data_IF_435860262234
#
_entry.id   IF_435860262234
#
_cell.length_a   1.000
_cell.length_b   1.000
_cell.length_c   1.000
_cell.angle_alpha   90.00
_cell.angle_beta   90.00
_cell.angle_gamma   90.00
#
_symmetry.space_group_name_H-M   'P 1'
#
loop_
_entity.id
_entity.type
_entity.pdbx_description
1 polymer ?
#
# COMPACT_ATOMS: atom_id res chain seq x y z
N UNK A 1 -21.91 -11.97 41.89
CA UNK A 1 -22.57 -11.49 41.07
C UNK A 1 -21.44 -10.21 40.75
N UNK A 2 -20.21 -10.31 39.98
CA UNK A 2 -19.06 -9.34 39.98
C UNK A 2 -19.36 -8.90 38.55
N UNK A 3 -19.99 -7.25 38.09
CA UNK A 3 -19.70 -6.79 36.96
C UNK A 3 -18.51 -6.17 36.79
N UNK A 4 -17.90 -6.81 35.76
CA UNK A 4 -16.96 -6.27 34.92
C UNK A 4 -17.11 -5.43 34.10
N UNK A 5 -16.78 -4.25 34.62
CA UNK A 5 -16.88 -2.69 34.14
C UNK A 5 -15.41 -2.90 32.83
N UNK A 6 -15.84 -3.04 31.92
CA UNK A 6 -15.27 -2.77 30.65
C UNK A 6 -14.59 -1.30 30.59
N UNK A 7 -13.58 -1.02 30.98
CA UNK A 7 -12.87 0.20 31.13
C UNK A 7 -12.23 0.31 29.45
N UNK A 8 -13.52 0.79 28.54
CA UNK A 8 -12.78 1.19 27.30
C UNK A 8 -11.98 2.26 27.15
N UNK A 9 -10.61 2.03 27.72
CA UNK A 9 -9.73 3.39 27.61
C UNK A 9 -9.41 3.40 25.85
N UNK A 10 -10.51 4.28 25.46
CA UNK A 10 -10.42 4.56 23.89
C UNK A 10 -9.65 6.01 24.01
N UNK A 11 -8.59 5.93 23.47
CA UNK A 11 -7.44 7.26 22.68
C UNK A 11 -7.93 8.31 22.80
N UNK A 12 -7.96 9.45 23.11
CA UNK A 12 -8.71 10.86 22.70
C UNK A 12 -8.53 10.62 20.90
N UNK A 13 -9.40 10.04 20.70
CA UNK A 13 -9.68 10.37 19.08
C UNK A 13 -11.02 11.69 19.01
N UNK A 14 -10.50 12.75 18.62
CA UNK A 14 -11.73 13.68 18.11
C UNK A 14 -13.34 13.50 17.99
N UNK A 15 -13.97 14.26 18.20
CA UNK A 15 -15.23 13.58 17.56
C UNK A 15 -15.42 13.79 16.13
N UNK A 16 -15.52 13.12 15.25
CA UNK A 16 -15.57 13.10 13.93
C UNK A 16 -14.00 12.35 13.20
N UNK A 17 -12.88 11.65 14.34
CA UNK A 17 -12.24 11.16 13.50
C UNK A 17 -11.78 10.16 12.67
N UNK A 18 -11.48 9.67 12.02
CA UNK A 18 -11.47 8.49 11.24
C UNK A 18 -10.43 7.74 11.40
N UNK A 19 -10.36 6.38 11.88
CA UNK A 19 -9.28 5.68 12.45
C UNK A 19 -9.25 4.48 10.76
N UNK A 20 -7.52 4.00 10.96
CA UNK A 20 -7.66 3.58 9.95
C UNK A 20 -6.44 2.33 10.53
N UNK A 21 -6.71 0.41 10.64
CA UNK A 21 -6.18 -0.19 10.86
C UNK A 21 -4.72 -0.44 9.33
N UNK A 22 -3.69 -0.72 9.93
CA UNK A 22 -2.45 -0.60 9.23
C UNK A 22 -1.79 -2.04 9.40
N UNK A 23 -1.92 -2.85 8.75
CA UNK A 23 -1.05 -4.01 8.68
C UNK A 23 0.57 -3.58 8.79
N UNK A 24 1.32 -3.46 9.41
CA UNK A 24 2.46 -3.46 9.83
C UNK A 24 3.50 -4.60 8.92
N UNK A 25 3.77 -5.88 9.89
CA UNK A 25 4.42 -6.99 10.20
C UNK A 25 3.37 -8.18 10.23
N UNK A 26 3.69 -8.88 9.56
CA UNK A 26 2.91 -10.47 9.28
C UNK A 26 4.02 -11.74 9.30
N UNK A 27 3.67 -12.80 9.59
CA UNK A 27 4.33 -13.93 9.73
C UNK A 27 5.50 -14.26 10.23
N UNK A 28 5.41 -13.81 11.78
CA UNK A 28 6.83 -13.37 13.13
C UNK A 28 6.12 -14.34 13.70
N UNK A 29 7.54 -15.38 14.23
CA UNK A 29 7.36 -16.34 15.44
C UNK A 29 8.30 -15.19 16.60
N UNK A 30 8.33 -14.05 16.34
CA UNK A 30 9.20 -13.71 17.73
C UNK A 30 9.26 -12.42 17.36
N UNK A 31 8.92 -11.24 18.17
CA UNK A 31 9.26 -9.80 18.36
C UNK A 31 9.35 -9.21 19.28
N UNK A 32 10.11 -8.12 19.46
CA UNK A 32 10.36 -7.65 20.64
C UNK A 32 9.49 -5.98 20.81
N UNK A 33 9.31 -5.67 21.51
CA UNK A 33 8.55 -4.30 21.80
C UNK A 33 9.48 -3.57 22.61
N UNK A 34 9.84 -2.18 22.58
CA UNK A 34 9.95 -1.23 23.58
C UNK A 34 8.41 -0.76 23.83
N UNK A 35 8.49 -0.69 25.03
CA UNK A 35 6.96 0.04 25.48
C UNK A 35 7.26 1.05 26.56
N UNK A 36 7.03 2.41 25.72
CA UNK A 36 7.58 3.80 26.20
C UNK A 36 6.35 3.75 27.65
N UNK A 37 7.03 4.52 28.75
CA UNK A 37 6.13 4.96 30.16
C UNK A 37 4.55 5.79 29.81
N UNK A 38 4.23 6.35 28.62
CA UNK A 38 2.90 6.97 28.19
C UNK A 38 2.13 5.72 27.35
N UNK A 39 2.78 4.43 27.40
CA UNK A 39 1.79 3.48 26.46
C UNK A 39 1.08 2.39 27.49
N UNK A 40 -0.25 2.17 27.77
CA UNK A 40 -0.90 0.91 28.58
C UNK A 40 -0.48 -0.18 27.52
N UNK A 41 -0.20 -1.37 28.11
CA UNK A 41 -0.78 -2.60 28.11
C UNK A 41 -1.60 -3.33 28.20
N UNK A 42 -2.66 -3.71 27.45
CA UNK A 42 -3.93 -4.24 27.37
C UNK A 42 -3.40 -5.76 27.30
N UNK A 43 -4.28 -6.70 27.80
CA UNK A 43 -4.06 -8.09 27.29
C UNK A 43 -5.36 -8.70 27.33
N UNK A 44 -5.82 -9.38 26.33
CA UNK A 44 -6.95 -10.58 26.47
C UNK A 44 -6.40 -12.50 26.32
N UNK A 45 -7.02 -12.95 27.77
CA UNK A 45 -7.94 -12.79 28.88
C UNK A 45 -7.33 -11.99 29.86
N UNK A 46 -6.23 -11.35 30.44
CA UNK A 46 -5.54 -11.26 31.38
C UNK A 46 -5.74 -9.79 31.87
N UNK A 47 -6.18 -8.55 31.14
CA UNK A 47 -6.05 -7.25 31.51
C UNK A 47 -5.26 -6.07 31.36
N UNK A 48 -5.15 -5.24 32.00
CA UNK A 48 -4.63 -4.53 32.38
C UNK A 48 -2.46 -5.09 32.58
N UNK A 49 -1.96 -5.06 32.19
CA UNK A 49 -0.22 -4.95 32.62
C UNK A 49 0.06 -3.94 33.28
N UNK A 50 0.62 -4.15 34.59
CA UNK A 50 1.42 -3.07 35.10
C UNK A 50 2.40 -2.44 34.53
N UNK A 51 2.55 -1.51 33.85
CA UNK A 51 3.34 -0.27 33.09
C UNK A 51 4.36 0.08 34.63
N UNK A 52 5.46 0.03 34.76
CA UNK A 52 6.11 0.63 35.31
C UNK A 52 6.21 2.16 34.45
N UNK A 53 5.74 3.09 35.39
CA UNK A 53 5.54 4.56 34.73
C UNK A 53 6.73 5.18 34.53
N UNK A 54 8.06 4.45 35.04
CA UNK A 54 8.86 5.78 34.62
C UNK A 54 10.36 4.87 33.79
N UNK A 55 10.18 3.64 33.36
CA UNK A 55 11.36 3.48 32.45
C UNK A 55 10.54 2.77 31.11
N UNK A 56 11.31 3.03 30.00
CA UNK A 56 11.16 1.64 28.81
C UNK A 56 10.68 0.51 29.09
N UNK A 57 9.95 -0.50 29.06
CA UNK A 57 10.09 -1.63 29.24
C UNK A 57 10.27 -2.63 27.75
N UNK A 58 11.15 -3.44 27.68
CA UNK A 58 11.12 -4.47 26.69
C UNK A 58 10.46 -5.49 26.38
N UNK A 59 9.21 -5.64 26.24
CA UNK A 59 8.56 -7.01 26.62
C UNK A 59 8.67 -7.77 24.96
N UNK A 60 9.17 -9.20 25.52
CA UNK A 60 9.41 -10.33 24.08
C UNK A 60 8.16 -11.14 24.48
N UNK A 61 7.51 -11.41 22.71
CA UNK A 61 6.20 -11.48 22.12
C UNK A 61 6.75 -12.92 21.60
N UNK A 62 6.13 -13.62 21.65
CA UNK A 62 6.66 -15.17 21.16
C UNK A 62 5.10 -15.46 20.44
N UNK A 63 4.85 -15.95 19.38
CA UNK A 63 4.14 -17.06 19.06
C UNK A 63 4.16 -18.17 19.34
N UNK A 64 2.86 -19.06 20.30
CA UNK A 64 2.62 -20.12 20.74
C UNK A 64 1.67 -21.20 19.99
N UNK A 65 1.96 -22.34 18.88
CA UNK A 65 0.49 -22.80 19.42
C UNK A 65 -0.60 -22.25 18.42
N UNK A 66 -1.28 -21.14 19.25
CA UNK A 66 -2.35 -20.58 18.53
C UNK A 66 -2.73 -19.38 19.44
N UNK A 67 -1.84 -19.54 20.52
CA UNK A 67 -2.28 -17.75 21.21
C UNK A 67 -0.44 -17.05 21.22
N UNK A 68 -0.39 -15.83 21.76
CA UNK A 68 0.52 -15.11 22.11
C UNK A 68 1.61 -15.75 23.66
N UNK A 69 2.44 -15.79 23.66
CA UNK A 69 3.21 -16.29 24.43
C UNK A 69 4.56 -15.45 25.56
N UNK A 70 4.34 -14.22 26.25
CA UNK A 70 5.07 -13.11 26.66
C UNK A 70 6.17 -14.04 27.80
N UNK A 71 6.85 -14.54 27.55
CA UNK A 71 8.37 -15.25 28.56
C UNK A 71 8.55 -14.61 29.74
N UNK A 72 8.48 -13.52 29.40
CA UNK A 72 9.39 -12.69 30.97
C UNK A 72 7.97 -12.27 32.06
N UNK A 73 6.94 -12.40 31.34
CA UNK A 73 5.57 -12.27 32.50
C UNK A 73 5.25 -13.59 32.93
N UNK A 74 5.32 -14.51 32.15
CA UNK A 74 5.06 -16.02 32.30
C UNK A 74 3.69 -16.37 31.53
N UNK A 75 3.15 -15.46 30.90
CA UNK A 75 1.53 -15.23 30.76
C UNK A 75 1.75 -16.14 29.23
N UNK A 76 0.57 -16.28 28.91
CA UNK A 76 -0.23 -16.63 27.57
C UNK A 76 -1.28 -16.09 27.58
N UNK A 77 -1.71 -15.34 26.36
CA UNK A 77 -2.62 -14.19 26.12
C UNK A 77 -3.11 -14.72 24.41
N UNK A 78 -4.17 -14.51 24.03
CA UNK A 78 -4.79 -14.37 22.60
C UNK A 78 -4.58 -13.07 22.16
N UNK A 79 -4.58 -11.94 22.42
CA UNK A 79 -3.85 -10.58 22.29
C UNK A 79 -3.61 -9.67 22.91
N UNK A 80 -2.49 -8.51 22.04
CA UNK A 80 -1.59 -8.05 23.15
C UNK A 80 -2.32 -6.47 22.35
N UNK A 81 -2.65 -5.81 23.24
CA UNK A 81 -2.86 -4.06 23.00
C UNK A 81 -2.41 -3.09 23.63
N UNK A 82 -1.91 -2.37 22.79
CA UNK A 82 -0.54 -1.26 23.59
C UNK A 82 -1.38 0.34 23.07
N UNK A 83 -1.84 0.65 23.78
CA UNK A 83 -2.68 2.45 23.83
C UNK A 83 -1.70 2.87 24.61
N UNK A 84 -1.77 4.28 23.95
CA UNK A 84 -1.45 5.57 24.04
C UNK A 84 -1.89 6.27 25.23
N UNK A 85 -1.39 7.06 25.85
CA UNK A 85 -2.24 8.08 26.69
C UNK A 85 -2.09 9.26 26.22
N UNK A 86 -1.76 9.64 25.03
CA UNK A 86 -1.67 10.97 24.82
C UNK A 86 -1.34 10.99 22.96
N UNK A 87 -2.09 11.53 22.17
CA UNK A 87 -2.00 11.66 21.06
C UNK A 87 -0.72 11.77 20.09
N UNK A 88 -0.16 12.05 20.86
CA UNK A 88 1.40 12.53 20.29
C UNK A 88 2.43 11.20 20.58
N UNK A 89 2.10 10.37 21.60
CA UNK A 89 2.64 9.18 21.63
C UNK A 89 3.00 8.78 20.61
N UNK A 90 4.52 8.08 20.35
CA UNK A 90 4.58 7.25 19.55
C UNK A 90 5.48 5.93 20.36
N UNK A 91 5.60 4.75 19.24
CA UNK A 91 5.77 3.48 19.73
C UNK A 91 6.92 2.99 19.00
N UNK A 92 8.11 2.22 18.97
CA UNK A 92 8.48 1.20 18.19
C UNK A 92 7.95 -0.11 17.99
N UNK A 93 7.82 -0.74 16.54
CA UNK A 93 7.82 -1.75 16.22
C UNK A 93 8.57 -2.01 15.32
N UNK A 94 9.85 -3.04 15.11
CA UNK A 94 10.62 -3.32 15.07
C UNK A 94 11.92 -1.78 14.93
N UNK A 95 12.02 -1.35 13.61
CA UNK A 95 12.94 -0.41 13.87
C UNK A 95 12.55 0.88 13.24
N UNK A 96 11.21 1.19 13.41
CA UNK A 96 10.05 2.23 13.10
C UNK A 96 9.35 2.64 14.20
N UNK A 97 9.14 4.01 14.16
CA UNK A 97 8.42 4.78 15.01
C UNK A 97 6.72 4.89 14.55
N UNK A 98 5.72 4.40 15.10
CA UNK A 98 4.68 4.50 15.03
C UNK A 98 3.44 5.31 15.64
N UNK A 99 2.54 6.19 15.20
CA UNK A 99 1.98 6.94 16.04
C UNK A 99 0.13 6.15 16.36
N UNK A 100 -0.37 6.53 17.45
CA UNK A 100 -1.54 5.50 17.41
C UNK A 100 -1.21 4.15 18.50
N UNK A 101 -2.14 3.44 18.01
CA UNK A 101 -2.19 1.93 18.99
C UNK A 101 -1.36 1.14 18.17
N UNK A 102 -1.16 0.01 18.75
CA UNK A 102 -0.58 -0.99 18.09
C UNK A 102 -1.19 -2.60 19.05
N UNK A 103 -1.88 -3.40 17.77
CA UNK A 103 -2.22 -4.85 18.46
C UNK A 103 -1.16 -5.85 17.60
N UNK A 104 -1.31 -6.63 18.85
CA UNK A 104 -0.47 -7.71 18.85
C UNK A 104 -0.94 -8.96 18.45
N UNK A 105 -1.66 -9.67 17.29
CA UNK A 105 -2.50 -11.18 17.50
C UNK A 105 -1.56 -12.44 16.68
N UNK A 106 -1.98 -13.66 17.20
CA UNK A 106 -1.81 -14.35 16.66
C UNK A 106 -2.64 -15.27 15.39
N UNK A 107 -1.75 -15.38 14.02
CA UNK A 107 -2.87 -15.78 13.48
C UNK A 107 -2.25 -16.94 12.77
N UNK A 108 -3.16 -17.58 11.81
CA UNK A 108 -2.23 -19.08 11.04
C UNK A 108 -1.13 -18.35 10.16
N UNK A 109 0.06 -18.72 10.66
CA UNK A 109 1.31 -18.51 10.14
C UNK A 109 1.98 -17.73 11.15
N UNK A 110 2.12 -17.28 12.63
CA UNK A 110 2.42 -16.59 13.01
C UNK A 110 1.64 -15.57 13.41
N UNK A 111 2.62 -14.18 14.20
CA UNK A 111 2.06 -12.98 14.36
C UNK A 111 2.06 -11.92 13.60
N UNK A 112 0.85 -11.44 13.80
CA UNK A 112 0.78 -10.12 13.19
C UNK A 112 0.95 -8.99 14.36
N UNK A 113 1.25 -7.94 13.64
CA UNK A 113 1.23 -6.60 13.83
C UNK A 113 0.42 -5.35 13.43
N UNK A 114 -0.50 -4.72 13.87
CA UNK A 114 -1.38 -3.82 13.43
C UNK A 114 -1.51 -2.47 13.96
N UNK A 115 -1.42 -1.37 13.35
CA UNK A 115 -1.36 -0.49 13.91
C UNK A 115 -2.35 0.62 13.70
N UNK A 116 -3.08 1.06 14.42
CA UNK A 116 -4.51 1.69 14.72
C UNK A 116 -4.23 2.79 14.96
N UNK A 117 -4.61 4.09 14.14
CA UNK A 117 -4.27 5.51 14.43
C UNK A 117 -5.03 6.37 13.33
N UNK A 118 -5.71 7.51 13.99
CA UNK A 118 -5.85 8.47 12.86
C UNK A 118 -5.72 8.35 11.19
N UNK A 119 -6.51 8.62 10.54
CA UNK A 119 -6.58 8.74 9.15
C UNK A 119 -5.33 9.36 8.38
N UNK A 120 -5.35 11.02 9.21
CA UNK A 120 -4.91 11.97 8.46
C UNK A 120 -3.76 11.86 8.88
N UNK A 121 -3.17 10.78 10.45
CA UNK A 121 -2.07 10.50 10.73
C UNK A 121 -1.38 9.40 10.22
N UNK A 122 -2.21 8.68 9.75
CA UNK A 122 -1.56 8.05 8.64
C UNK A 122 -1.15 8.35 7.52
N UNK A 123 -1.72 9.51 6.97
CA UNK A 123 -1.37 10.15 5.40
C UNK A 123 0.03 10.97 5.96
N UNK A 124 0.47 11.43 7.35
CA UNK A 124 1.43 11.72 7.17
C UNK A 124 2.75 10.99 6.81
N UNK A 125 2.62 9.97 7.18
CA UNK A 125 3.62 8.63 6.89
C UNK A 125 3.61 7.98 5.60
N UNK A 126 2.56 8.37 5.17
CA UNK A 126 2.17 7.42 3.46
C UNK A 126 2.70 8.95 1.90
N UNK A 127 2.63 9.93 2.41
CA UNK A 127 2.80 10.93 1.42
C UNK A 127 4.21 10.89 0.80
N UNK A 128 4.82 11.27 1.85
CA UNK A 128 6.08 11.34 1.76
C UNK A 128 6.71 10.22 0.83
N UNK A 129 6.61 8.98 1.17
CA UNK A 129 6.78 7.85 0.53
C UNK A 129 6.35 7.56 -0.31
N UNK A 130 5.17 7.60 -1.08
CA UNK A 130 4.57 8.12 -2.42
C UNK A 130 5.15 9.12 -3.32
N UNK A 131 5.49 10.43 -2.82
CA UNK A 131 5.88 11.28 -3.59
C UNK A 131 7.18 12.03 -3.37
N UNK A 132 8.05 12.46 -4.07
CA UNK A 132 8.85 13.32 -3.29
C UNK A 132 8.83 14.83 -2.97
N UNK A 133 9.53 15.00 -1.78
CA UNK A 133 8.76 16.11 -0.56
C UNK A 133 8.67 17.32 -1.47
N UNK A 134 9.75 17.56 -2.22
CA UNK A 134 10.24 19.04 -3.18
C UNK A 134 9.30 19.03 -3.95
N UNK A 135 8.69 18.13 -4.33
CA UNK A 135 7.83 18.40 -5.20
C UNK A 135 6.57 19.41 -5.27
N UNK A 136 5.75 20.01 -6.29
CA UNK A 136 4.95 21.49 -6.05
C UNK A 136 3.86 20.66 -4.91
N UNK A 137 3.43 21.74 -4.22
CA UNK A 137 2.08 21.34 -3.12
C UNK A 137 1.29 21.24 -4.11
N UNK A 138 0.77 21.33 -5.39
CA UNK A 138 -0.52 21.27 -5.90
C UNK A 138 -0.30 19.55 -6.24
N UNK A 139 0.86 19.11 -6.35
CA UNK A 139 0.81 17.80 -6.74
C UNK A 139 1.15 16.74 -5.55
N UNK A 140 1.35 17.08 -4.23
CA UNK A 140 1.57 16.56 -2.92
C UNK A 140 0.03 17.02 -2.65
N UNK A 141 -0.68 17.56 -2.93
CA UNK A 141 -2.09 17.95 -2.29
C UNK A 141 -3.27 16.94 -2.91
N UNK A 142 -2.97 16.72 -4.38
CA UNK A 142 -3.33 15.81 -5.18
C UNK A 142 -3.06 14.15 -5.03
N UNK A 143 -2.30 13.93 -4.54
CA UNK A 143 -1.23 13.04 -3.96
C UNK A 143 -2.11 12.72 -2.03
N UNK A 144 -2.17 13.35 -1.21
CA UNK A 144 -2.69 13.48 -0.35
C UNK A 144 -4.18 12.99 -0.35
N UNK A 145 -4.89 13.64 -1.12
CA UNK A 145 -6.42 12.80 -1.60
C UNK A 145 -6.70 11.92 -1.97
N UNK A 146 -6.19 11.34 -3.51
CA UNK A 146 -5.93 9.74 -3.75
C UNK A 146 -5.44 9.02 -2.47
N UNK A 147 -4.47 9.25 -1.81
CA UNK A 147 -4.03 8.44 -0.95
C UNK A 147 -4.99 7.92 0.07
N UNK A 148 -5.96 9.24 0.70
CA UNK A 148 -6.89 8.82 1.47
C UNK A 148 -8.04 8.71 1.18
N UNK A 149 -8.54 8.87 -0.26
CA UNK A 149 -9.75 7.80 -1.05
C UNK A 149 -8.95 6.92 -1.07
N UNK A 150 -8.39 6.25 -1.65
CA UNK A 150 -7.78 4.88 -1.15
C UNK A 150 -7.77 3.99 0.05
N UNK A 151 -7.51 4.42 1.05
CA UNK A 151 -7.43 3.88 2.20
C UNK A 151 -9.16 4.03 2.58
N UNK A 152 -9.75 4.92 2.96
CA UNK A 152 -11.53 4.99 3.32
C UNK A 152 -11.80 4.06 2.31
N UNK A 153 -11.90 3.86 0.84
CA UNK A 153 -11.97 2.95 -0.22
C UNK A 153 -11.75 1.32 0.70
N UNK A 154 -10.54 1.05 0.48
CA UNK A 154 -10.16 -0.12 1.40
C UNK A 154 -10.89 -0.39 2.64
N UNK A 155 -11.08 0.36 3.34
CA UNK A 155 -11.78 0.04 5.02
C UNK A 155 -12.90 -0.08 5.14
N UNK A 156 -13.48 0.52 3.93
CA UNK A 156 -15.24 -0.13 3.88
C UNK A 156 -15.38 -1.52 2.92
N UNK A 157 -14.31 -2.23 2.86
CA UNK A 157 -14.38 -3.56 2.03
C UNK A 157 -13.53 -4.39 3.18
N UNK A 158 -13.18 -4.01 4.10
CA UNK A 158 -12.28 -4.72 5.44
C UNK A 158 -12.72 -4.79 6.37
N UNK A 159 -14.04 -5.02 6.50
CA UNK A 159 -14.80 -4.61 7.72
C UNK A 159 -14.27 -5.68 8.93
N UNK A 160 -14.58 -7.20 8.10
CA UNK A 160 -14.35 -8.04 8.71
C UNK A 160 -12.97 -9.00 9.00
N UNK A 161 -11.98 -7.95 8.47
CA UNK A 161 -10.62 -8.63 8.98
C UNK A 161 -9.55 -7.50 10.08
N UNK A 162 -8.76 -8.13 10.22
CA UNK A 162 -7.87 -7.69 11.19
C UNK A 162 -7.08 -5.96 10.91
N UNK A 163 -7.24 -5.59 9.26
CA UNK A 163 -6.73 -4.56 9.04
C UNK A 163 -7.87 -4.13 7.79
N UNK A 164 -7.18 -2.43 7.37
CA UNK A 164 -7.81 -1.96 6.13
C UNK A 164 -7.16 -2.23 5.28
N UNK A 165 -5.44 -1.65 5.24
CA UNK A 165 -4.27 -1.47 4.95
C UNK A 165 -3.47 -2.47 4.54
N UNK A 166 -2.35 -2.41 4.12
CA UNK A 166 -0.68 -3.24 4.94
C UNK A 166 -0.05 -1.92 4.39
N UNK A 167 0.97 -1.79 4.98
CA UNK A 167 2.11 -1.06 5.03
C UNK A 167 2.85 -0.97 3.90
N UNK A 168 3.08 -2.03 3.20
CA UNK A 168 3.88 -1.96 1.66
C UNK A 168 2.71 -1.70 0.66
N UNK A 169 4.29 -1.45 -0.43
CA UNK A 169 3.36 -0.75 -1.96
C UNK A 169 2.89 -1.55 -2.84
N UNK A 170 3.65 -2.53 -2.36
CA UNK A 170 3.35 -4.06 -3.54
C UNK A 170 1.75 -4.44 -3.30
N UNK A 171 1.19 -4.32 -1.85
CA UNK A 171 -0.36 -4.70 -1.39
C UNK A 171 -0.89 -3.13 -1.33
N UNK A 172 -0.50 -2.57 -0.77
CA UNK A 172 -1.65 -1.08 -0.99
C UNK A 172 -1.15 0.02 -1.43
N UNK A 173 -0.39 0.83 0.36
CA UNK A 173 0.55 2.14 0.16
C UNK A 173 1.53 1.68 0.63
N UNK A 174 3.13 2.58 0.85
CA UNK A 174 4.21 2.73 1.67
C UNK A 174 4.12 3.40 2.59
N UNK A 175 3.88 2.56 3.80
CA UNK A 175 3.47 3.16 5.39
C UNK A 175 4.82 3.29 5.82
N UNK A 176 5.61 4.09 6.16
CA UNK A 176 6.71 4.07 7.00
C UNK A 176 6.30 4.63 8.67
N UNK A 177 5.17 4.86 9.14
CA UNK A 177 4.87 5.49 10.33
C UNK A 177 5.78 6.91 10.29
N UNK A 178 5.92 7.90 11.75
CA UNK A 178 6.61 9.02 12.61
C UNK A 178 7.62 8.95 12.03
N UNK A 179 8.58 8.11 11.54
CA UNK A 179 9.85 8.26 11.08
C UNK A 179 9.87 8.99 9.71
N UNK A 180 8.59 8.81 8.98
CA UNK A 180 8.80 9.11 7.63
C UNK A 180 8.22 11.26 7.72
N UNK A 181 7.00 11.25 8.22
CA UNK A 181 7.04 12.82 8.53
C UNK A 181 7.69 13.57 8.02
N UNK A 182 6.99 14.25 6.90
CA UNK A 182 8.08 16.00 7.16
C UNK A 182 6.59 17.08 6.61
N UNK A 183 7.28 17.85 7.41
CA UNK A 183 6.49 19.35 7.73
C UNK A 183 5.98 19.38 5.87
N UNK A 184 6.21 19.54 4.98
CA UNK A 184 5.86 20.19 3.75
C UNK A 184 4.37 18.74 3.37
N UNK A 185 4.92 17.62 3.70
CA UNK A 185 3.82 16.60 3.27
C UNK A 185 2.36 16.34 3.86
N UNK A 186 3.20 16.68 5.14
CA UNK A 186 1.95 16.78 6.42
C UNK A 186 0.98 18.09 6.11
N UNK A 187 1.81 19.32 5.63
CA UNK A 187 0.52 20.57 5.28
C UNK A 187 0.10 20.32 4.06
N UNK A 188 0.03 19.12 3.43
CA UNK A 188 -0.23 18.99 1.99
C UNK A 188 -1.79 18.15 2.47
N UNK A 189 -1.23 17.66 3.39
CA UNK A 189 -2.65 16.58 4.15
C UNK A 189 -3.23 17.36 5.12
N UNK A 190 -2.82 18.11 5.55
CA UNK A 190 -3.68 19.11 6.72
C UNK A 190 -4.53 20.12 5.27
N UNK A 191 -3.76 20.55 4.74
CA UNK A 191 -4.81 21.53 3.52
C UNK A 191 -5.66 20.95 2.47
N UNK A 192 -6.12 19.79 2.92
CA UNK A 192 -6.75 18.38 2.08
C UNK A 192 -7.73 17.64 2.85
N UNK A 193 -7.28 18.33 4.42
CA UNK A 193 -8.02 16.86 5.18
C UNK A 193 -9.50 16.93 4.79
N UNK A 194 -10.40 15.98 5.04
CA UNK A 194 -11.29 15.30 5.16
C UNK A 194 -11.99 14.76 3.30
N UNK A 195 -10.89 15.65 2.38
CA UNK A 195 -11.32 15.81 0.93
C UNK A 195 -10.60 14.73 0.25
N UNK A 196 -11.97 14.00 -0.30
CA UNK A 196 -11.92 12.31 -1.26
C UNK A 196 -12.55 12.76 -2.79
N UNK A 197 -12.41 11.58 -3.09
CA UNK A 197 -12.87 11.42 -4.62
C UNK A 197 -13.98 10.43 -4.17
N UNK A 198 -15.26 10.69 -4.93
CA UNK A 198 -16.63 9.70 -5.28
C UNK A 198 -16.71 9.70 -6.84
N UNK A 199 -17.55 8.81 -7.30
CA UNK A 199 -18.18 8.65 -8.54
C UNK A 199 -20.03 7.80 -8.32
N UNK A 200 -20.54 8.63 -8.85
CA UNK A 200 -21.86 8.11 -8.72
C UNK A 200 -22.35 8.32 -6.86
N UNK A 201 -21.77 9.26 -5.85
CA UNK A 201 -21.76 8.97 -5.11
C UNK A 201 -21.47 7.61 -4.28
N UNK A 202 -20.35 7.26 -4.71
CA UNK A 202 -19.54 6.29 -3.99
C UNK A 202 -17.93 6.36 -4.20
N UNK A 203 -17.23 6.41 -2.62
CA UNK A 203 -16.14 6.54 -3.06
C UNK A 203 -15.27 5.14 -3.92
N UNK A 204 -14.15 6.38 -4.92
CA UNK A 204 -13.53 5.07 -5.92
C UNK A 204 -12.45 4.49 -5.24
N UNK A 205 -12.01 3.56 -6.00
CA UNK A 205 -10.55 2.78 -5.23
C UNK A 205 -9.05 3.71 -6.20
N UNK A 206 -9.28 5.15 -6.25
CA UNK A 206 -8.47 5.52 -6.35
C UNK A 206 -6.94 5.60 -6.22
N UNK A 207 -6.82 4.69 -7.61
CA UNK A 207 -5.47 3.83 -7.63
C UNK A 207 -4.75 4.98 -8.81
N UNK A 208 -2.92 4.73 -8.35
CA UNK A 208 -2.36 5.62 -8.91
C UNK A 208 -1.09 4.89 -9.18
N UNK A 209 0.14 5.51 -9.77
CA UNK A 209 1.25 4.71 -10.25
C UNK A 209 2.30 5.71 -10.72
N UNK A 210 3.70 5.37 -10.77
CA UNK A 210 4.89 6.29 -10.44
C UNK A 210 4.73 6.98 -11.64
N UNK A 211 4.99 6.28 -12.95
CA UNK A 211 4.82 6.49 -14.76
C UNK A 211 3.92 5.96 -15.77
N UNK A 212 2.87 6.85 -15.91
CA UNK A 212 2.10 6.55 -17.56
C UNK A 212 2.92 6.68 -18.73
N UNK A 213 3.94 7.09 -18.98
CA UNK A 213 4.64 6.72 -20.40
C UNK A 213 3.64 7.41 -21.51
N UNK A 214 2.82 8.66 -20.71
CA UNK A 214 2.24 9.19 -22.43
C UNK A 214 0.77 8.72 -21.70
N UNK A 215 0.21 7.86 -21.66
CA UNK A 215 -1.42 7.24 -21.50
C UNK A 215 -1.64 6.25 -20.61
N UNK A 216 -2.50 7.12 -19.38
CA UNK A 216 -3.17 6.02 -18.18
C UNK A 216 -3.85 4.64 -19.01
N UNK A 217 -4.27 3.80 -18.21
CA UNK A 217 -5.69 2.98 -18.95
C UNK A 217 -6.57 2.42 -18.26
N UNK A 218 -7.24 2.39 -18.83
CA UNK A 218 -8.80 1.73 -18.47
C UNK A 218 -8.60 0.44 -17.04
N UNK A 219 -9.45 0.56 -16.66
CA UNK A 219 -9.31 -0.63 -15.03
C UNK A 219 -9.72 -2.21 -15.83
N UNK A 220 -10.60 -1.95 -16.94
CA UNK A 220 -10.68 -3.39 -17.10
C UNK A 220 -9.39 -4.36 -17.43
N UNK A 221 -8.91 -3.57 -18.47
CA UNK A 221 -7.09 -4.27 -18.98
C UNK A 221 -6.20 -4.66 -18.13
N UNK A 222 -6.61 -4.25 -16.64
CA UNK A 222 -5.73 -4.35 -15.42
C UNK A 222 -6.53 -5.39 -14.72
N UNK A 223 -7.42 -5.24 -14.70
CA UNK A 223 -8.58 -5.83 -12.79
C UNK A 223 -9.74 -6.53 -14.04
N UNK A 224 -9.71 -6.28 -15.02
CA UNK A 224 -11.23 -7.25 -15.91
C UNK A 224 -12.72 -6.50 -15.30
N UNK A 225 -12.62 -5.75 -14.56
CA UNK A 225 -13.68 -4.79 -14.62
C UNK A 225 -13.88 -3.24 -14.62
N UNK A 226 -14.66 -3.18 -15.63
CA UNK A 226 -14.84 -1.40 -15.88
C UNK A 226 -15.05 -0.57 -14.66
N UNK A 227 -14.52 0.59 -14.73
CA UNK A 227 -15.23 1.72 -13.79
C UNK A 227 -15.28 2.54 -14.44
N UNK A 228 -16.53 3.51 -13.96
CA UNK A 228 -16.76 4.86 -15.23
C UNK A 228 -15.64 5.73 -14.49
N UNK A 229 -15.19 5.90 -13.35
CA UNK A 229 -14.12 6.96 -13.31
C UNK A 229 -13.11 6.63 -13.07
N UNK A 230 -12.00 5.59 -14.00
CA UNK A 230 -11.00 4.82 -13.81
C UNK A 230 -10.63 4.51 -15.76
N UNK A 231 -10.87 5.91 -16.32
CA UNK A 231 -10.50 5.61 -17.38
C UNK A 231 -9.11 6.34 -18.29
N UNK A 232 -8.68 5.30 -19.06
CA UNK A 232 -7.71 6.11 -20.02
C UNK A 232 -7.75 7.50 -20.39
N UNK A 233 -6.79 8.03 -19.79
CA UNK A 233 -6.42 9.58 -20.28
C UNK A 233 -4.78 9.96 -20.55
N UNK A 234 -4.71 10.67 -21.95
CA UNK A 234 -3.64 11.46 -22.11
C UNK A 234 -2.73 12.06 -20.71
N UNK A 235 -2.04 11.34 -20.66
CA UNK A 235 -0.77 12.23 -19.44
C UNK A 235 0.45 12.53 -20.45
N UNK A 236 0.41 13.49 -19.69
CA UNK A 236 1.96 14.57 -20.42
C UNK A 236 3.61 14.00 -19.66
N UNK A 237 4.07 13.01 -20.38
CA UNK A 237 5.33 13.01 -19.57
C UNK A 237 6.20 13.60 -19.00
N UNK A 238 6.58 13.67 -17.54
CA UNK A 238 7.28 14.60 -17.27
C UNK A 238 9.30 14.20 -17.70
N UNK A 239 9.96 15.09 -18.31
CA UNK A 239 10.92 15.15 -18.60
C UNK A 239 11.97 14.59 -17.69
N UNK A 240 11.82 14.76 -16.15
CA UNK A 240 12.65 14.51 -15.20
C UNK A 240 12.37 13.18 -14.45
N UNK A 241 11.70 12.62 -14.98
CA UNK A 241 10.68 11.07 -14.32
C UNK A 241 12.00 10.09 -14.64
N UNK A 242 12.59 9.07 -13.83
CA UNK A 242 13.23 8.62 -13.83
C UNK A 242 12.88 7.11 -14.19
N UNK A 243 11.65 6.85 -14.26
CA UNK A 243 10.97 5.85 -15.21
C UNK A 243 10.21 6.00 -16.07
N UNK A 244 10.92 6.91 -17.29
CA UNK A 244 10.28 7.42 -18.63
C UNK A 244 10.42 6.03 -19.46
N UNK A 245 11.69 5.51 -18.88
CA UNK A 245 12.28 3.68 -19.72
C UNK A 245 12.95 3.05 -18.78
N UNK A 246 12.82 1.56 -19.07
CA UNK A 246 13.80 1.08 -18.06
C UNK A 246 14.15 -0.44 -19.50
N UNK A 247 14.68 -1.25 -18.59
CA UNK A 247 14.84 -2.73 -19.59
C UNK A 247 15.54 -3.47 -18.58
N UNK A 248 15.34 -4.68 -18.75
CA UNK A 248 15.82 -5.74 -17.33
C UNK A 248 15.91 -7.00 -19.00
N UNK A 249 16.76 -7.59 -18.36
CA UNK A 249 17.58 -9.19 -18.70
C UNK A 249 17.41 -10.32 -17.96
N UNK A 250 16.41 -11.44 -17.70
CA UNK A 250 16.55 -12.56 -17.32
C UNK A 250 16.65 -13.75 -18.32
N UNK A 251 17.39 -14.91 -17.57
CA UNK A 251 17.44 -16.01 -17.84
C UNK A 251 15.86 -16.78 -18.12
N UNK A 252 15.85 -17.22 -19.01
CA UNK A 252 14.72 -18.07 -19.10
C UNK A 252 14.12 -19.47 -18.02
N UNK A 253 15.05 -19.52 -17.60
CA UNK A 253 15.17 -20.57 -16.24
C UNK A 253 14.53 -19.95 -15.26
N UNK A 254 14.92 -18.87 -14.73
CA UNK A 254 14.52 -17.65 -13.50
C UNK A 254 13.02 -17.38 -14.24
N UNK A 255 12.68 -16.59 -14.61
CA UNK A 255 11.59 -16.85 -15.27
C UNK A 255 10.42 -18.19 -15.42
N UNK A 256 11.21 -19.49 -15.80
CA UNK A 256 9.73 -20.63 -15.76
C UNK A 256 9.96 -20.54 -13.95
N UNK A 257 10.85 -20.80 -13.11
CA UNK A 257 10.53 -20.62 -11.62
C UNK A 257 9.79 -19.57 -11.01
N UNK A 258 9.91 -18.43 -11.41
CA UNK A 258 8.95 -17.03 -11.11
C UNK A 258 7.70 -17.77 -11.21
N UNK A 259 7.27 -18.16 -12.92
CA UNK A 259 5.58 -18.22 -13.33
C UNK A 259 5.28 -19.68 -12.31
N UNK A 260 6.33 -20.26 -12.08
CA UNK A 260 5.50 -21.61 -11.26
C UNK A 260 5.52 -21.32 -10.04
N UNK A 261 6.55 -20.42 -9.62
CA UNK A 261 5.84 -19.61 -8.02
C UNK A 261 4.75 -19.25 -7.96
N UNK A 262 4.39 -18.49 -8.85
CA UNK A 262 2.98 -17.84 -9.12
C UNK A 262 1.76 -18.70 -9.39
N UNK A 263 1.99 -20.22 -10.11
CA UNK A 263 0.71 -21.09 -9.75
C UNK A 263 0.83 -21.64 -11.59
N UNK A 264 1.54 -21.06 -12.29
CA UNK A 264 1.66 -21.12 -13.89
C UNK A 264 3.05 -22.42 -14.27
N UNK A 265 2.89 -23.60 -14.55
CA UNK A 265 3.47 -24.80 -14.37
C UNK A 265 3.44 -24.61 -16.55
N UNK A 266 4.91 -24.42 -16.09
CA UNK A 266 5.29 -24.11 -17.68
C UNK A 266 6.74 -25.41 -17.68
N UNK A 267 6.60 -25.48 -19.02
CA UNK A 267 8.23 -26.55 -19.66
C UNK A 267 9.35 -25.29 -19.62
N UNK A 268 10.36 -25.90 -20.27
CA UNK A 268 11.53 -25.43 -20.66
C UNK A 268 10.98 -24.39 -21.98
N UNK A 269 11.17 -22.76 -21.43
CA UNK A 269 10.35 -21.58 -21.91
C UNK A 269 11.40 -21.72 -23.63
N UNK A 270 10.97 -21.15 -24.64
CA UNK A 270 11.60 -21.22 -25.55
C UNK A 270 11.33 -19.66 -26.35
N UNK A 271 10.13 -19.18 -25.95
CA UNK A 271 9.93 -17.93 -26.67
C UNK A 271 8.68 -17.06 -25.84
N UNK A 272 8.70 -15.71 -25.44
CA UNK A 272 7.49 -15.08 -25.08
C UNK A 272 7.53 -13.98 -26.19
N UNK A 273 6.27 -14.02 -26.26
CA UNK A 273 5.30 -13.47 -27.25
C UNK A 273 4.27 -11.97 -26.48
N UNK A 274 3.95 -11.15 -26.76
CA UNK A 274 2.97 -9.92 -26.35
C UNK A 274 1.80 -10.17 -27.44
N UNK A 275 0.94 -10.68 -27.94
CA UNK A 275 -0.38 -10.86 -28.74
C UNK A 275 -1.13 -10.72 -28.85
N UNK A 276 -1.57 -9.36 -27.50
CA UNK A 276 -2.09 -8.27 -27.27
C UNK A 276 -1.78 -7.59 -26.74
N UNK A 277 -2.26 -6.00 -27.23
CA UNK A 277 -2.39 -5.10 -26.52
C UNK A 277 -3.63 -4.21 -26.42
N UNK A 278 -3.58 -3.40 -25.25
CA UNK A 278 -5.35 -2.13 -25.17
C UNK A 278 -4.66 -1.25 -25.75
N UNK A 279 -5.49 -0.32 -26.42
CA UNK A 279 -5.46 0.72 -27.31
C UNK A 279 -4.14 1.94 -27.05
N UNK A 280 -3.72 1.76 -25.36
CA UNK A 280 -2.79 2.68 -25.05
C UNK A 280 -1.37 2.14 -25.29
N UNK A 281 -1.58 1.03 -25.63
CA UNK A 281 -0.05 0.28 -25.49
C UNK A 281 -0.18 -0.75 -25.10
N UNK A 282 -0.50 -1.21 -23.74
CA UNK A 282 0.09 -2.07 -22.82
C UNK A 282 -0.22 -3.28 -22.98
N UNK A 283 0.46 -4.43 -22.99
CA UNK A 283 0.23 -5.82 -23.29
C UNK A 283 -0.59 -6.15 -22.24
N UNK A 284 -1.80 -6.86 -22.51
CA UNK A 284 -2.85 -7.27 -21.71
C UNK A 284 -3.03 -9.25 -21.97
N UNK A 285 -2.51 -9.34 -23.50
CA UNK A 285 -2.29 -11.12 -23.20
C UNK A 285 -0.30 -11.38 -23.46
N UNK A 286 -0.15 -12.46 -22.84
CA UNK A 286 1.83 -12.58 -23.18
C UNK A 286 1.36 -14.13 -23.25
N UNK A 287 2.07 -14.69 -24.60
CA UNK A 287 2.01 -15.59 -24.76
C UNK A 287 3.76 -16.70 -24.81
N UNK A 288 3.43 -17.62 -23.54
CA UNK A 288 5.09 -18.62 -23.65
C UNK A 288 4.93 -19.52 -24.43
N UNK A 289 5.76 -19.92 -25.74
CA UNK A 289 6.05 -20.94 -25.78
C UNK A 289 7.24 -22.12 -25.51
N UNK A 290 6.75 -22.76 -24.66
CA UNK A 290 7.63 -23.75 -23.92
C UNK A 290 7.37 -25.32 -24.15
N UNK A 291 8.65 -26.04 -23.88
CA UNK A 291 8.59 -27.82 -24.38
C UNK A 291 7.27 -28.56 -24.27
N UNK A 292 6.62 -28.25 -23.93
CA UNK A 292 5.39 -28.91 -23.46
C UNK A 292 3.89 -28.50 -23.65
N UNK A 293 4.53 -27.06 -24.65
CA UNK A 293 2.89 -26.49 -25.58
C UNK A 293 3.46 -25.13 -25.15
N UNK A 294 2.02 -24.30 -25.37
CA UNK A 294 1.77 -22.95 -25.17
C UNK A 294 1.18 -22.44 -23.74
N UNK A 295 1.52 -21.93 -23.00
CA UNK A 295 0.68 -21.02 -21.93
C UNK A 295 0.59 -19.73 -22.53
N UNK A 296 -1.12 -19.43 -22.25
CA UNK A 296 -1.40 -17.76 -22.04
C UNK A 296 -1.74 -16.77 -21.14
N UNK A 297 -1.06 -15.94 -20.38
CA UNK A 297 -1.43 -15.34 -19.48
C UNK A 297 -1.57 -13.45 -19.73
N UNK A 298 -2.44 -13.36 -18.51
CA UNK A 298 -2.99 -11.54 -18.66
C UNK A 298 -1.14 -11.07 -18.90
N UNK A 299 -0.79 -9.98 -19.10
CA UNK A 299 0.22 -9.45 -18.88
C UNK A 299 0.70 -9.09 -17.49
N UNK A 300 -0.44 -8.71 -17.07
CA UNK A 300 -0.41 -8.13 -15.28
C UNK A 300 0.04 -8.97 -14.40
N UNK A 301 -0.64 -10.31 -14.68
CA UNK A 301 -0.44 -11.65 -13.90
C UNK A 301 1.50 -11.91 -14.56
N UNK A 302 1.74 -11.67 -15.71
CA UNK A 302 3.07 -11.93 -16.20
C UNK A 302 4.21 -10.95 -15.16
N UNK A 303 4.26 -9.99 -15.05
CA UNK A 303 4.80 -8.60 -14.75
C UNK A 303 4.52 -8.98 -13.34
N UNK A 304 3.58 -9.26 -12.08
CA UNK A 304 3.65 -9.58 -11.29
C UNK A 304 4.64 -10.69 -10.92
N UNK A 305 4.27 -11.66 -11.65
CA UNK A 305 5.09 -13.33 -11.40
C UNK A 305 6.35 -12.65 -11.59
N UNK A 306 7.09 -12.20 -12.42
CA UNK A 306 8.48 -11.83 -12.33
C UNK A 306 8.62 -10.40 -11.59
N UNK A 307 8.09 -10.01 -10.68
CA UNK A 307 8.10 -9.09 -9.95
C UNK A 307 8.16 -7.90 -10.26
N UNK A 308 7.34 -6.47 -9.99
CA UNK A 308 7.18 -5.36 -10.33
C UNK A 308 8.72 -3.94 -10.20
N UNK A 309 9.90 -4.52 -9.66
CA UNK A 309 10.63 -3.95 -9.79
C UNK A 309 11.54 -4.07 -11.03
N UNK A 310 11.13 -5.59 -11.31
CA UNK A 310 12.30 -6.02 -12.80
C UNK A 310 10.96 -5.76 -14.18
N UNK A 311 9.90 -5.88 -14.06
CA UNK A 311 9.09 -5.54 -15.06
C UNK A 311 8.22 -4.63 -14.55
N UNK A 312 8.89 -3.64 -14.66
CA UNK A 312 8.39 -1.98 -14.06
C UNK A 312 7.12 -1.64 -14.63
N UNK A 313 6.82 -2.08 -15.98
CA UNK A 313 5.19 -1.76 -16.62
C UNK A 313 4.68 -3.13 -17.70
N UNK A 314 3.38 -2.90 -18.07
CA UNK A 314 2.98 -3.64 -18.91
C UNK A 314 3.29 -2.95 -20.49
N UNK A 315 3.68 -1.78 -20.63
CA UNK A 315 4.22 -1.28 -21.50
C UNK A 315 6.16 -1.46 -22.33
N UNK A 316 5.80 -2.78 -22.88
CA UNK A 316 7.15 -3.21 -22.92
C UNK A 316 7.38 -3.40 -24.24
N UNK A 317 8.83 -4.48 -25.29
CA UNK A 317 8.42 -5.35 -26.07
C UNK A 317 9.69 -6.15 -25.20
N UNK A 318 10.12 -7.24 -25.74
CA UNK A 318 10.39 -8.63 -24.79
C UNK A 318 11.23 -9.55 -26.46
N UNK A 319 12.50 -9.80 -26.35
CA UNK A 319 13.15 -10.32 -27.57
C UNK A 319 13.36 -12.13 -26.54
N UNK A 320 13.82 -12.49 -27.10
CA UNK A 320 14.01 -14.03 -26.33
C UNK A 320 15.21 -14.46 -27.55
N UNK A 321 16.59 -14.73 -26.81
CA UNK A 321 17.69 -15.15 -27.56
C UNK A 321 18.76 -15.83 -26.81
N UNK A 322 19.43 -16.76 -27.28
CA UNK A 322 20.75 -17.15 -25.74
C UNK A 322 19.80 -17.36 -24.60
N UNK A 323 19.37 -18.15 -24.85
CA UNK A 323 18.58 -18.29 -23.23
C UNK A 323 18.05 -17.58 -22.55
N UNK A 324 18.27 -16.14 -22.69
CA UNK A 324 17.37 -15.06 -22.11
C UNK A 324 16.48 -14.50 -22.74
N UNK A 325 15.52 -13.80 -21.75
CA UNK A 325 14.65 -12.25 -22.61
C UNK A 325 15.17 -11.13 -22.31
N UNK A 326 15.10 -10.55 -23.24
CA UNK A 326 15.52 -8.95 -22.62
C UNK A 326 14.36 -8.11 -23.26
N UNK A 327 14.25 -7.59 -22.02
CA UNK A 327 12.83 -6.23 -21.98
C UNK A 327 13.34 -5.09 -22.27
N UNK A 328 12.26 -4.04 -23.10
CA UNK A 328 12.94 -2.38 -23.16
C UNK A 328 10.89 -2.13 -23.29
N UNK A 329 10.87 -1.25 -21.78
CA UNK A 329 9.59 -0.98 -21.94
C UNK A 329 10.04 0.71 -21.17
N UNK A 330 8.76 1.12 -20.93
CA UNK A 330 8.07 2.48 -20.70
C UNK A 330 7.01 2.54 -19.20
N UNK A 331 7.42 3.63 -18.19
CA UNK A 331 6.59 3.88 -17.59
C UNK A 331 6.89 2.43 -16.31
N UNK A 332 6.15 3.14 -14.99
CA UNK A 332 6.48 2.08 -13.88
C UNK A 332 4.76 2.15 -13.03
N UNK A 333 4.25 0.91 -12.90
CA UNK A 333 3.36 0.75 -12.35
C UNK A 333 2.35 0.16 -13.26
N UNK A 334 0.92 -0.09 -12.67
CA UNK A 334 0.00 -0.57 -13.51
C UNK A 334 -0.93 0.00 -14.26
N UNK A 335 -0.47 1.61 -14.19
CA UNK A 335 -1.12 2.37 -15.85
C UNK A 335 -1.93 3.27 -14.95
N UNK A 336 -3.03 2.59 -14.27
CA UNK A 336 -4.73 3.09 -13.68
C UNK A 336 -4.65 4.37 -13.12
N UNK A 337 -5.54 4.99 -13.59
CA UNK A 337 -5.72 6.71 -12.76
C UNK A 337 -4.97 7.39 -11.94
N UNK A 338 -4.03 8.09 -11.40
CA UNK A 338 -3.42 9.28 -11.24
C UNK A 338 -1.54 8.72 -11.45
N UNK A 339 -1.24 9.44 -12.82
CA UNK A 339 0.18 9.24 -12.90
C UNK A 339 1.08 9.95 -12.03
N UNK A 340 1.84 9.82 -11.16
CA UNK A 340 2.45 10.70 -9.75
C UNK A 340 3.01 11.84 -10.55
N UNK A 341 4.36 11.31 -11.35
CA UNK A 341 5.22 11.96 -11.97
C UNK A 341 4.44 13.25 -13.08
N UNK A 342 3.50 12.62 -13.72
CA UNK A 342 3.12 13.33 -14.68
C UNK A 342 1.90 14.23 -14.04
N UNK A 343 1.60 14.69 -12.87
CA UNK A 343 0.85 15.12 -11.60
C UNK A 343 1.63 15.75 -11.63
N UNK A 344 3.12 16.09 -11.09
CA UNK A 344 3.97 16.91 -11.10
C UNK A 344 4.10 18.09 -11.79
N UNK A 345 4.53 17.29 -13.26
CA UNK A 345 4.60 18.40 -14.35
C UNK A 345 3.55 19.35 -14.63
N UNK A 346 1.88 18.78 -13.98
CA UNK A 346 0.86 19.61 -14.15
C UNK A 346 1.14 20.52 -13.05
N UNK A 347 1.86 20.36 -12.15
CA UNK A 347 1.65 21.12 -11.06
C UNK A 347 2.44 22.42 -11.40
N UNK A 348 4.03 21.90 -12.05
CA UNK A 348 4.78 23.19 -12.51
C UNK A 348 4.34 23.98 -13.73
N UNK A 349 3.17 23.40 -14.51
CA UNK A 349 2.50 24.21 -15.34
C UNK A 349 1.59 25.11 -14.72
N UNK A 350 1.32 25.22 -13.56
CA UNK A 350 0.58 25.90 -12.65
C UNK A 350 -1.00 25.48 -12.51
N UNK A 351 -1.01 24.29 -12.91
CA UNK A 351 -2.58 23.28 -12.28
C UNK A 351 -2.87 22.88 -10.98
N UNK A 352 -3.64 23.33 -10.46
CA UNK A 352 -4.02 23.41 -8.89
C UNK A 352 -4.56 22.00 -8.92
N UNK A 353 -4.48 20.93 -7.41
CA UNK A 353 -4.92 19.26 -7.08
C UNK A 353 -6.52 19.34 -7.80
N UNK A 354 -7.21 19.93 -7.63
CA UNK A 354 -8.33 19.67 -8.15
C UNK A 354 -8.46 19.51 -9.90
N UNK A 355 -7.67 20.16 -10.32
CA UNK A 355 -7.95 20.30 -12.08
C UNK A 355 -6.68 18.93 -12.51
N UNK A 356 -5.37 18.86 -11.68
CA UNK A 356 -4.99 17.74 -11.78
C UNK A 356 -5.81 16.03 -11.30
N UNK A 357 -6.81 15.65 -10.51
CA UNK A 357 -7.64 15.32 -9.86
C UNK A 357 -8.41 14.74 -10.88
N UNK A 358 -9.41 15.95 -11.42
CA UNK A 358 -10.56 15.73 -12.35
C UNK A 358 -10.21 15.29 -13.82
N UNK A 359 -8.78 15.99 -13.85
CA UNK A 359 -7.81 15.25 -15.62
C UNK A 359 -8.01 13.47 -15.67
N UNK A 360 -7.47 13.05 -14.06
CA UNK A 360 -7.23 11.64 -14.05
C UNK A 360 -8.27 10.74 -13.72
N UNK A 361 -9.48 11.41 -12.63
CA UNK A 361 -10.51 10.79 -12.37
C UNK A 361 -11.77 11.14 -13.28
N UNK A 362 -11.84 11.69 -14.84
CA UNK A 362 -13.13 11.57 -15.41
C UNK A 362 -14.33 11.62 -15.00
N UNK A 363 -15.39 12.26 -14.40
CA UNK A 363 -16.57 12.46 -13.47
C UNK A 363 -16.69 11.67 -12.36
N UNK A 364 -15.78 11.83 -11.54
CA UNK A 364 -15.34 12.17 -10.26
C UNK A 364 -15.21 13.32 -9.45
N UNK A 365 -16.20 13.32 -8.47
CA UNK A 365 -16.65 14.38 -7.90
C UNK A 365 -15.52 14.71 -6.49
N UNK A 366 -14.70 15.67 -6.32
CA UNK A 366 -14.47 16.33 -5.01
C UNK A 366 -15.11 16.63 -4.13
N UNK A 367 -15.19 15.70 -2.97
CA UNK A 367 -16.14 15.89 -1.41
C UNK A 367 -15.51 16.12 -0.28
N UNK A 368 -16.34 16.60 0.73
CA UNK A 368 -15.09 16.65 2.18
C UNK A 368 -16.42 15.51 2.53
N UNK A 369 -15.52 13.88 3.05
CA UNK A 369 -15.76 12.85 4.04
C UNK A 369 -16.37 13.38 4.88
N UNK A 370 -17.76 13.01 5.07
CA UNK A 370 -18.48 12.91 6.72
C UNK A 370 -18.22 11.63 7.30
#
# INVERSE_FOLDING_TARGET
>A
MLGLLLITLLSPTPAGAVSIRVLLLQNLFTLSLSVPPHYSVLTQPAGLLPADADHWRTVQVQANARNIRLPELGLEVEELRLVPHTRDAVIYAGSKLYRGSLDVKWRAGGLIVVNTLDLEEYLYGVVPKEAPIQWQMAALRAQAIVARTYALYKRTRQINRDYDVAAQYIRDQHYEGFSAEHTRTTQAVNDTQGLVLTCHGALIPAYYHAESAGYTEDSEHVWSSPHPCLRAVKAQMHPASPYLQWSASLPLQDIRVALAKYGYAVGAIRRLEPIERSPTGRITLVKISHKSGETVMRGTEFRLALGPEVIRSTRFTVQTRDGRAFFNGQGWGHGVGLCQWCSQGMAELGYDHEAILTHYYQGAKLIHYQ
#
